data_IF_021344287855
#
_entry.id   IF_021344287855
#
_cell.length_a   1.000
_cell.length_b   1.000
_cell.length_c   1.000
_cell.angle_alpha   90.00
_cell.angle_beta   90.00
_cell.angle_gamma   90.00
#
_symmetry.space_group_name_H-M   'P 1'
#
loop_
_entity.id
_entity.type
_entity.pdbx_description
1 polymer ?
#
# COMPACT_ATOMS: atom_id res chain seq x y z
N UNK A 1 -18.12 25.51 25.48
CA UNK A 1 -18.76 24.27 24.30
C UNK A 1 -18.84 24.95 23.29
N UNK A 2 -18.90 24.84 22.39
CA UNK A 2 -18.84 24.68 20.27
C UNK A 2 -20.26 24.07 20.01
N UNK A 3 -20.86 24.66 19.27
CA UNK A 3 -21.87 24.44 18.44
C UNK A 3 -22.11 24.52 17.30
N UNK A 4 -21.63 23.44 16.82
CA UNK A 4 -21.28 23.44 14.80
C UNK A 4 -23.15 23.43 14.60
N UNK A 5 -23.86 24.22 13.67
CA UNK A 5 -25.27 24.65 13.23
C UNK A 5 -25.02 24.25 12.02
N UNK A 6 -26.05 23.42 11.55
CA UNK A 6 -26.37 22.79 9.80
C UNK A 6 -26.99 24.22 9.52
N UNK A 7 -26.78 25.33 8.64
CA UNK A 7 -27.35 26.22 7.84
C UNK A 7 -28.59 25.85 7.59
N UNK A 8 -30.02 26.77 8.00
CA UNK A 8 -31.00 26.76 7.46
C UNK A 8 -31.28 26.87 6.12
N UNK A 9 -32.38 25.53 5.75
CA UNK A 9 -32.81 25.63 4.18
C UNK A 9 -31.24 24.70 3.05
N UNK A 10 -30.51 24.47 3.58
CA UNK A 10 -29.20 24.07 2.72
C UNK A 10 -29.82 22.37 2.24
N UNK A 11 -30.29 21.49 2.82
CA UNK A 11 -30.93 20.30 2.36
C UNK A 11 -31.51 20.26 1.59
N UNK A 12 -32.59 21.29 0.75
CA UNK A 12 -33.88 21.92 0.08
C UNK A 12 -32.61 22.61 -1.48
N UNK A 13 -31.73 23.25 -0.84
CA UNK A 13 -30.64 23.59 -1.99
C UNK A 13 -29.73 22.25 -2.52
N UNK A 14 -29.30 21.81 -1.78
CA UNK A 14 -28.52 20.98 -2.48
C UNK A 14 -29.12 19.85 -2.65
N UNK A 15 -30.76 19.54 -2.66
CA UNK A 15 -31.63 18.36 -3.31
C UNK A 15 -31.67 19.45 -4.30
N UNK A 16 -31.91 20.37 -4.75
CA UNK A 16 -32.05 20.97 -6.14
C UNK A 16 -30.87 21.04 -7.01
N UNK A 17 -29.69 21.29 -6.29
CA UNK A 17 -28.57 21.31 -7.17
C UNK A 17 -28.34 19.45 -8.02
N UNK A 18 -28.43 18.76 -7.00
CA UNK A 18 -27.93 17.52 -7.09
C UNK A 18 -29.56 16.45 -8.31
N UNK A 19 -30.80 17.58 -8.25
CA UNK A 19 -31.63 17.46 -9.48
C UNK A 19 -31.09 18.00 -10.66
N UNK A 20 -30.10 18.95 -10.65
CA UNK A 20 -29.75 19.89 -11.95
C UNK A 20 -28.36 18.71 -12.27
N UNK A 21 -27.88 18.40 -11.51
CA UNK A 21 -26.65 17.66 -11.42
C UNK A 21 -27.13 15.72 -12.39
N UNK A 22 -28.02 15.59 -11.85
CA UNK A 22 -28.54 14.45 -12.50
C UNK A 22 -28.80 14.23 -14.12
N UNK A 23 -29.52 15.61 -14.37
CA UNK A 23 -29.80 15.73 -15.62
C UNK A 23 -28.56 16.42 -16.74
N UNK A 24 -27.44 16.65 -16.18
CA UNK A 24 -26.01 16.89 -16.62
C UNK A 24 -25.79 15.42 -16.88
N UNK A 25 -25.67 14.62 -15.94
CA UNK A 25 -24.96 13.18 -15.96
C UNK A 25 -26.19 12.90 -17.01
N UNK A 26 -27.12 12.79 -16.90
CA UNK A 26 -28.00 12.11 -17.95
C UNK A 26 -27.84 12.66 -19.54
N UNK A 27 -27.60 13.60 -19.91
CA UNK A 27 -27.21 14.18 -20.82
C UNK A 27 -25.58 14.07 -21.26
N UNK A 28 -25.05 14.01 -20.47
CA UNK A 28 -23.34 13.38 -21.10
C UNK A 28 -23.53 12.17 -21.00
N UNK A 29 -24.02 11.25 -20.30
CA UNK A 29 -24.05 9.74 -20.76
C UNK A 29 -24.62 9.29 -21.85
N UNK A 30 -25.44 10.48 -22.46
CA UNK A 30 -25.55 9.82 -24.30
C UNK A 30 -24.47 10.11 -25.18
N UNK A 31 -23.45 10.89 -24.90
CA UNK A 31 -22.67 10.93 -25.58
C UNK A 31 -21.12 10.04 -25.28
N UNK A 32 -21.61 9.39 -23.77
CA UNK A 32 -20.28 8.51 -23.32
C UNK A 32 -20.53 7.11 -23.16
N UNK A 33 -21.63 6.26 -24.57
CA UNK A 33 -21.56 5.20 -24.63
C UNK A 33 -20.24 4.37 -25.01
N UNK A 34 -19.20 4.99 -25.25
CA UNK A 34 -17.98 4.78 -25.80
C UNK A 34 -17.00 5.33 -24.74
N UNK A 35 -16.97 6.08 -23.92
CA UNK A 35 -16.51 6.71 -22.97
C UNK A 35 -16.21 5.40 -21.47
N UNK A 36 -15.09 5.53 -20.85
CA UNK A 36 -14.78 4.95 -19.83
C UNK A 36 -15.48 5.58 -18.48
N UNK A 37 -15.66 6.91 -18.61
CA UNK A 37 -16.10 7.60 -17.93
C UNK A 37 -17.73 7.86 -17.44
N UNK A 38 -18.38 7.07 -16.45
CA UNK A 38 -20.13 6.85 -16.72
C UNK A 38 -20.22 7.89 -15.56
N UNK A 39 -20.92 9.13 -16.23
CA UNK A 39 -21.23 9.97 -15.51
C UNK A 39 -22.82 9.77 -14.61
N UNK A 40 -23.11 8.80 -14.87
CA UNK A 40 -24.60 8.23 -14.02
C UNK A 40 -24.01 7.83 -12.42
N UNK A 41 -23.19 6.70 -13.33
CA UNK A 41 -22.49 6.16 -12.11
C UNK A 41 -21.47 6.96 -10.66
N UNK A 42 -20.93 8.11 -11.25
CA UNK A 42 -20.57 9.36 -10.56
C UNK A 42 -21.06 9.91 -9.69
N UNK A 43 -22.54 10.38 -10.53
CA UNK A 43 -23.92 11.19 -9.69
C UNK A 43 -24.32 10.49 -9.05
N UNK A 44 -24.36 8.70 -8.84
CA UNK A 44 -24.89 8.26 -7.94
C UNK A 44 -23.81 8.42 -6.58
N UNK A 45 -22.82 8.33 -6.90
CA UNK A 45 -22.02 8.26 -5.78
C UNK A 45 -21.61 9.52 -5.38
N UNK A 46 -21.72 10.46 -6.03
CA UNK A 46 -21.78 11.73 -5.48
C UNK A 46 -22.87 12.59 -4.81
N UNK A 47 -24.40 11.40 -4.92
CA UNK A 47 -25.32 12.16 -4.38
C UNK A 47 -25.36 11.37 -3.06
N UNK A 48 -24.83 9.96 -3.20
CA UNK A 48 -24.85 9.04 -1.66
C UNK A 48 -23.85 9.97 -0.66
N UNK A 49 -22.85 10.52 -1.28
CA UNK A 49 -21.88 10.88 -0.45
C UNK A 49 -21.99 12.22 -0.08
N UNK A 50 -22.88 13.29 -0.72
CA UNK A 50 -22.84 14.71 0.01
C UNK A 50 -24.18 14.40 0.91
N UNK A 51 -25.25 13.29 0.69
CA UNK A 51 -26.05 13.51 1.75
C UNK A 51 -25.87 12.61 3.09
N UNK A 52 -24.88 12.00 2.88
CA UNK A 52 -24.21 11.44 4.07
C UNK A 52 -23.64 12.75 5.03
N UNK A 53 -22.90 13.07 4.05
CA UNK A 53 -22.37 14.43 5.06
C UNK A 53 -23.40 15.63 5.60
N UNK A 54 -24.47 15.51 5.22
CA UNK A 54 -25.47 16.24 5.37
C UNK A 54 -25.95 15.34 6.80
N UNK A 55 -25.54 14.55 7.41
CA UNK A 55 -26.32 14.49 8.62
C UNK A 55 -24.84 14.57 9.67
N UNK A 56 -25.19 15.06 10.69
CA UNK A 56 -24.09 15.39 11.62
C UNK A 56 -23.67 14.01 12.86
N UNK A 57 -24.85 13.71 12.63
CA UNK A 57 -24.71 12.00 13.30
C UNK A 57 -23.45 11.18 12.88
N UNK A 58 -23.52 11.55 11.65
CA UNK A 58 -22.12 10.90 10.98
C UNK A 58 -20.71 11.27 11.80
N UNK A 59 -20.52 12.81 11.46
CA UNK A 59 -19.51 13.31 11.61
C UNK A 59 -18.96 12.88 13.22
N UNK A 60 -20.24 13.19 14.39
CA UNK A 60 -20.25 12.58 15.82
C UNK A 60 -19.53 11.32 15.90
N UNK A 61 -20.25 9.98 14.92
CA UNK A 61 -19.81 8.87 15.08
C UNK A 61 -18.23 8.74 14.58
N UNK A 62 -17.97 9.06 13.39
CA UNK A 62 -16.29 9.71 13.03
C UNK A 62 -15.60 10.31 14.03
N UNK A 63 -15.91 10.69 15.08
CA UNK A 63 -15.10 11.83 15.60
C UNK A 63 -14.81 10.57 17.41
N UNK A 64 -16.00 10.10 17.33
CA UNK A 64 -15.82 9.26 18.57
C UNK A 64 -14.99 7.19 17.64
N UNK A 65 -15.11 7.50 16.92
CA UNK A 65 -13.92 6.17 16.19
C UNK A 65 -12.76 6.76 16.05
N UNK A 66 -12.44 8.03 15.96
CA UNK A 66 -11.06 8.65 15.87
C UNK A 66 -10.53 8.92 17.33
N UNK A 67 -11.57 9.15 18.15
CA UNK A 67 -11.33 9.61 19.14
C UNK A 67 -10.49 8.51 19.96
N UNK A 68 -11.33 7.19 20.58
CA UNK A 68 -10.94 5.86 20.97
C UNK A 68 -9.07 5.31 20.55
N UNK A 69 -8.81 5.95 19.64
CA UNK A 69 -7.56 5.15 19.08
C UNK A 69 -6.88 6.46 19.04
N UNK A 70 -6.71 8.01 18.39
CA UNK A 70 -6.06 8.95 18.65
C UNK A 70 -5.87 9.10 19.93
N UNK A 71 -7.27 9.13 20.54
CA UNK A 71 -6.87 10.07 21.91
C UNK A 71 -6.06 9.38 22.74
N UNK A 72 -5.65 7.94 22.97
CA UNK A 72 -4.44 7.83 23.69
C UNK A 72 -3.10 8.52 23.45
N UNK A 73 -2.86 9.34 22.38
CA UNK A 73 -1.40 9.92 21.43
C UNK A 73 -1.42 11.31 22.69
N UNK A 74 -0.92 11.75 23.66
CA UNK A 74 -0.47 12.88 24.41
C UNK A 74 -0.38 13.97 23.69
N UNK A 75 0.16 13.67 22.47
CA UNK A 75 0.25 15.22 21.51
C UNK A 75 -1.02 15.34 20.73
N UNK A 76 -2.04 14.84 21.18
CA UNK A 76 -3.15 15.45 20.44
C UNK A 76 -4.83 15.17 21.39
N UNK A 77 -5.36 15.82 21.07
CA UNK A 77 -6.56 16.23 21.57
C UNK A 77 -7.88 16.39 20.82
N UNK A 78 -9.05 15.75 21.10
CA UNK A 78 -10.16 15.46 20.41
C UNK A 78 -11.41 16.21 21.13
N UNK A 79 -11.93 17.32 21.30
CA UNK A 79 -12.87 17.49 21.91
C UNK A 79 -13.69 16.81 22.32
N UNK A 80 -14.19 16.42 23.57
CA UNK A 80 -15.10 15.84 24.17
C UNK A 80 -16.64 15.86 23.32
N UNK A 81 -17.37 15.06 22.39
CA UNK A 81 -18.30 15.32 22.31
C UNK A 81 -19.74 14.85 23.05
N UNK A 82 -20.38 15.92 23.24
CA UNK A 82 -21.71 15.50 23.54
C UNK A 82 -22.84 15.17 23.32
N UNK A 83 -22.83 13.46 23.08
CA UNK A 83 -23.58 13.07 22.33
C UNK A 83 -25.24 13.36 22.57
N UNK A 84 -25.70 13.44 23.92
CA UNK A 84 -26.68 13.73 24.48
C UNK A 84 -27.88 15.19 23.65
N UNK A 85 -26.83 16.18 22.89
CA UNK A 85 -27.38 17.12 22.79
C UNK A 85 -26.95 17.02 21.18
N UNK A 86 -26.11 16.48 20.46
CA UNK A 86 -25.91 15.71 19.19
C UNK A 86 -26.86 15.40 18.33
N UNK A 87 -27.37 16.00 17.54
CA UNK A 87 -28.23 15.58 16.49
C UNK A 87 -27.81 15.62 15.03
N UNK A 88 -28.60 15.79 13.58
CA UNK A 88 -28.60 15.34 12.35
C UNK A 88 -28.20 16.92 12.17
N UNK A 89 -28.80 17.84 13.19
CA UNK A 89 -28.60 18.93 12.27
C UNK A 89 -27.38 20.39 13.93
N UNK A 90 -27.13 19.60 14.39
CA UNK A 90 -26.30 20.18 15.48
C UNK A 90 -25.53 19.28 16.03
N UNK A 91 -23.92 19.67 16.33
CA UNK A 91 -23.07 19.36 16.81
C UNK A 91 -22.51 20.27 18.06
N UNK A 92 -22.62 19.52 19.35
CA UNK A 92 -22.28 20.09 20.60
C UNK A 92 -21.04 18.99 21.30
N UNK A 93 -20.13 20.02 21.23
CA UNK A 93 -18.46 19.43 21.70
C UNK A 93 -17.85 20.55 23.05
N UNK A 94 -16.73 19.99 23.62
CA UNK A 94 -16.35 20.51 24.23
C UNK A 94 -15.20 21.90 23.56
N UNK A 95 -15.68 23.01 24.29
CA UNK A 95 -14.50 23.93 23.94
C UNK A 95 -13.05 24.26 24.29
N UNK A 96 -12.31 24.12 23.19
CA UNK A 96 -10.66 24.28 23.21
C UNK A 96 -10.37 25.63 22.87
N UNK A 97 -9.89 26.56 23.74
CA UNK A 97 -9.03 27.60 23.59
C UNK A 97 -7.68 27.11 23.32
N UNK A 98 -7.27 27.80 22.07
CA UNK A 98 -5.82 26.88 21.09
C UNK A 98 -5.30 28.54 20.57
N UNK A 99 -4.08 28.56 19.56
CA UNK A 99 -3.88 29.18 18.49
C UNK A 99 -3.71 28.33 17.18
N UNK A 100 -3.97 29.18 16.35
CA UNK A 100 -4.14 28.81 15.01
C UNK A 100 -2.46 28.23 14.88
N UNK A 101 -2.39 27.48 14.11
CA UNK A 101 -0.93 26.92 13.46
C UNK A 101 -0.16 27.89 12.83
N UNK A 102 -0.78 28.71 12.20
CA UNK A 102 0.34 30.42 11.56
C UNK A 102 0.68 31.40 12.89
N UNK A 103 0.04 31.33 13.80
CA UNK A 103 0.27 31.78 14.86
C UNK A 103 1.66 31.24 16.36
N UNK A 104 2.24 30.64 15.33
CA UNK A 104 3.10 29.52 16.23
C UNK A 104 4.62 30.17 15.98
N UNK A 105 5.13 30.05 17.24
CA UNK A 105 6.62 30.73 17.45
C UNK A 105 7.17 29.37 16.61
N UNK A 106 7.74 27.91 17.10
CA UNK A 106 7.96 26.75 16.95
C UNK A 106 7.25 26.29 16.21
N UNK A 107 6.26 26.71 14.65
CA UNK A 107 5.39 25.69 14.05
C UNK A 107 5.88 23.76 13.81
N UNK A 108 8.06 23.75 13.57
CA UNK A 108 7.98 22.74 13.28
C UNK A 108 7.57 21.17 14.12
N UNK A 109 7.48 21.91 15.81
CA UNK A 109 6.95 20.64 16.64
C UNK A 109 5.89 19.80 16.45
N UNK A 110 5.34 20.38 15.80
CA UNK A 110 3.74 20.14 15.55
C UNK A 110 3.99 19.39 14.12
N UNK A 111 4.68 18.62 13.49
CA UNK A 111 4.96 18.62 12.24
C UNK A 111 4.83 16.56 12.09
N UNK A 112 5.70 16.28 13.35
CA UNK A 112 5.97 14.83 13.60
C UNK A 112 4.39 14.15 13.97
N UNK A 113 3.95 15.06 15.23
CA UNK A 113 2.14 14.59 15.23
C UNK A 113 1.52 14.64 14.73
N UNK A 114 1.43 15.62 13.60
CA UNK A 114 0.49 15.74 12.85
C UNK A 114 0.43 14.63 11.43
N UNK A 115 1.49 14.35 11.05
CA UNK A 115 2.03 12.97 10.12
C UNK A 115 1.46 12.02 10.97
N UNK A 116 1.77 11.91 11.89
CA UNK A 116 1.53 10.11 12.88
C UNK A 116 0.06 10.12 13.13
N UNK A 117 -0.45 10.87 13.70
CA UNK A 117 -2.06 11.07 13.58
C UNK A 117 -2.47 10.88 12.31
N UNK A 118 -2.38 11.31 11.17
CA UNK A 118 -3.30 11.14 9.90
C UNK A 118 -2.47 9.50 9.23
N UNK A 119 -1.77 9.50 9.45
CA UNK A 119 -0.88 7.82 9.81
C UNK A 119 -2.22 6.81 10.25
N UNK A 120 -2.02 6.95 11.63
CA UNK A 120 -2.76 6.49 12.33
C UNK A 120 -4.12 6.12 12.31
N UNK A 121 -4.85 7.09 11.52
CA UNK A 121 -6.10 6.99 10.74
C UNK A 121 -6.12 6.39 9.78
N UNK A 122 -5.85 6.71 9.07
CA UNK A 122 -5.45 6.11 7.53
C UNK A 122 -5.33 4.40 7.55
N UNK A 123 -4.07 4.18 7.77
CA UNK A 123 -3.41 2.88 8.51
C UNK A 123 -3.67 1.65 9.39
N UNK A 124 -3.54 2.74 10.40
CA UNK A 124 -4.58 1.37 11.51
C UNK A 124 -6.06 1.41 11.82
N UNK A 125 -6.54 2.58 11.64
CA UNK A 125 -8.04 2.25 12.07
C UNK A 125 -8.71 2.38 10.43
N UNK A 126 -8.36 2.90 9.19
CA UNK A 126 -9.18 2.76 7.96
C UNK A 126 -10.14 3.98 7.59
N UNK A 127 -10.12 5.16 8.92
CA UNK A 127 -11.54 5.97 8.76
C UNK A 127 -10.26 7.23 9.23
N UNK A 128 -10.47 8.12 8.08
CA UNK A 128 -9.68 9.67 8.44
C UNK A 128 -10.33 10.29 7.79
N UNK A 129 -10.05 11.53 8.17
CA UNK A 129 -10.22 12.75 8.25
C UNK A 129 -9.69 13.65 7.33
N UNK A 130 -10.10 13.53 6.03
CA UNK A 130 -9.77 13.77 4.32
C UNK A 130 -10.13 15.20 4.17
N UNK A 131 -10.30 16.15 5.16
CA UNK A 131 -10.14 17.74 4.78
C UNK A 131 -9.13 18.18 6.08
N UNK A 132 -7.79 17.64 6.39
CA UNK A 132 -6.68 18.72 6.91
C UNK A 132 -6.28 19.69 6.43
N UNK A 133 -7.46 21.13 6.37
CA UNK A 133 -7.27 22.19 6.43
C UNK A 133 -6.51 23.08 7.26
N UNK A 134 -6.21 24.05 7.75
CA UNK A 134 -5.41 24.72 8.42
C UNK A 134 -5.96 25.21 9.98
N UNK A 135 -7.70 25.34 9.11
CA UNK A 135 -8.50 26.26 9.92
C UNK A 135 -9.24 24.89 10.79
N UNK A 136 -9.25 23.62 10.42
CA UNK A 136 -9.88 22.15 11.38
C UNK A 136 -8.87 22.18 12.44
N UNK A 137 -7.49 22.91 12.61
CA UNK A 137 -6.51 22.64 13.59
C UNK A 137 -6.59 23.78 14.38
N UNK A 138 -6.22 23.55 15.92
CA UNK A 138 -5.99 24.34 17.05
C UNK A 138 -4.29 23.45 17.27
N UNK A 139 -3.63 24.39 18.45
CA UNK A 139 -2.83 24.57 19.00
C UNK A 139 -2.33 24.44 20.70
N UNK A 140 -2.61 23.70 21.56
CA UNK A 140 -3.55 23.73 22.93
C UNK A 140 -2.01 23.26 23.47
N UNK A 141 -1.19 24.10 24.08
CA UNK A 141 0.06 23.45 24.88
C UNK A 141 0.56 22.75 24.38
N UNK A 142 1.15 22.81 23.24
CA UNK A 142 1.98 22.48 22.25
C UNK A 142 1.30 21.24 21.84
N UNK A 143 -0.22 20.93 21.99
CA UNK A 143 -0.93 19.45 21.33
C UNK A 143 -1.85 19.65 20.29
N UNK A 144 -1.75 18.96 19.72
CA UNK A 144 -2.89 19.50 18.22
C UNK A 144 -4.00 19.33 18.88
N UNK A 145 -5.26 20.15 18.34
CA UNK A 145 -6.46 19.95 18.78
C UNK A 145 -6.84 19.61 17.68
N UNK A 146 -7.96 18.64 17.20
CA UNK A 146 -8.51 18.36 15.80
C UNK A 146 -10.25 18.64 16.00
N UNK A 147 -10.60 19.75 15.39
CA UNK A 147 -11.97 20.37 15.53
C UNK A 147 -13.10 20.03 14.62
N UNK A 148 -11.93 19.21 13.15
CA UNK A 148 -13.55 18.61 12.30
C UNK A 148 -13.32 17.47 12.25
N UNK A 149 -14.39 17.11 11.88
CA UNK A 149 -14.46 15.22 11.17
C UNK A 149 -15.76 14.84 10.16
N UNK A 150 -16.07 15.96 9.55
CA UNK A 150 -16.76 16.26 8.40
C UNK A 150 -16.62 15.42 7.27
N UNK A 151 -15.78 15.58 6.90
CA UNK A 151 -15.05 15.28 5.55
C UNK A 151 -14.39 13.72 6.21
N UNK A 152 -15.12 12.27 5.99
CA UNK A 152 -14.43 11.57 6.05
C UNK A 152 -14.16 10.28 5.22
N UNK A 153 -12.70 9.78 4.62
CA UNK A 153 -12.68 8.79 3.89
C UNK A 153 -12.46 7.18 4.96
N UNK A 154 -12.89 6.41 4.14
CA UNK A 154 -12.84 5.13 4.67
C UNK A 154 -11.69 4.02 3.54
N UNK A 155 -11.15 2.95 4.21
CA UNK A 155 -10.16 1.99 3.44
C UNK A 155 -10.85 0.74 4.41
N UNK A 156 -11.01 0.04 3.43
CA UNK A 156 -11.37 -1.79 4.22
C UNK A 156 -9.63 -2.28 4.47
N UNK A 157 -9.60 -3.39 5.43
CA UNK A 157 -8.18 -3.50 5.68
C UNK A 157 -7.87 -4.35 4.42
N UNK A 158 -8.00 -4.60 3.57
CA UNK A 158 -7.52 -5.20 2.19
C UNK A 158 -6.92 -4.18 1.38
N UNK A 159 -7.48 -3.10 1.37
CA UNK A 159 -7.04 -1.92 0.89
C UNK A 159 -6.04 -1.41 1.73
N UNK A 160 -6.15 -1.40 2.94
CA UNK A 160 -5.35 -0.91 3.55
C UNK A 160 -4.07 -1.69 3.45
N UNK A 161 -4.05 -2.67 3.64
CA UNK A 161 -2.83 -3.49 3.28
C UNK A 161 -2.43 -3.69 1.83
N UNK A 162 -2.69 -3.35 0.85
CA UNK A 162 -2.39 -3.45 -0.37
C UNK A 162 -1.69 -1.75 -0.80
N UNK A 163 -2.32 -0.55 0.10
CA UNK A 163 -1.29 0.83 0.09
C UNK A 163 -0.41 0.80 0.64
N UNK A 164 -0.30 0.38 1.93
CA UNK A 164 0.83 0.42 2.73
C UNK A 164 2.25 -0.93 1.99
N UNK A 165 1.94 -1.96 1.35
CA UNK A 165 2.48 -2.81 1.08
C UNK A 165 2.95 -2.15 -0.77
N UNK A 166 2.44 -0.83 -1.37
CA UNK A 166 2.79 -0.34 -2.76
C UNK A 166 3.95 0.63 -1.84
N UNK A 167 3.48 1.68 -1.00
CA UNK A 167 4.21 2.62 -0.81
C UNK A 167 5.21 2.37 0.37
N UNK A 168 5.54 0.81 0.87
CA UNK A 168 6.80 0.29 0.95
C UNK A 168 7.36 0.18 0.15
N UNK A 169 6.57 -0.42 -0.94
CA UNK A 169 7.92 -1.24 -2.36
C UNK A 169 7.94 0.38 -3.21
N UNK A 170 7.13 1.66 -2.95
CA UNK A 170 7.63 2.95 -3.48
C UNK A 170 9.06 3.58 -3.16
N UNK A 171 9.32 3.36 -1.89
CA UNK A 171 9.92 3.63 -0.40
C UNK A 171 11.33 2.93 -0.86
N UNK A 172 11.58 1.76 -1.49
CA UNK A 172 12.54 0.44 -1.53
C UNK A 172 12.82 0.25 -2.58
N UNK A 173 12.28 1.42 -3.87
CA UNK A 173 12.37 1.13 -5.47
C UNK A 173 12.44 0.06 -5.80
N UNK A 174 11.47 -0.97 -5.25
CA UNK A 174 10.87 -2.63 -5.31
C UNK A 174 9.70 -2.32 -6.43
N UNK A 175 9.87 -1.90 -7.74
CA UNK A 175 9.09 -1.66 -8.61
C UNK A 175 8.28 -3.45 -8.95
N UNK A 176 9.14 -4.41 -8.68
CA UNK A 176 8.49 -5.84 -9.05
C UNK A 176 7.60 -6.06 -7.90
N UNK A 177 7.81 -5.47 -6.49
CA UNK A 177 6.62 -6.16 -5.66
C UNK A 177 5.22 -5.02 -5.84
N UNK A 178 5.32 -4.13 -6.65
CA UNK A 178 4.13 -3.06 -6.68
C UNK A 178 3.44 -3.97 -7.90
N UNK A 179 4.31 -4.39 -8.75
CA UNK A 179 4.02 -5.77 -9.84
C UNK A 179 2.82 -6.53 -9.54
N UNK A 180 3.41 -7.02 -8.43
CA UNK A 180 2.81 -8.65 -7.68
C UNK A 180 2.03 -8.41 -7.01
N UNK A 181 1.76 -6.89 -6.62
CA UNK A 181 0.56 -6.80 -5.89
C UNK A 181 -0.69 -6.61 -6.67
N UNK A 182 -0.17 -5.81 -7.85
CA UNK A 182 -1.15 -5.03 -9.08
C UNK A 182 -1.81 -6.41 -9.82
N UNK A 183 -1.03 -7.66 -9.65
CA UNK A 183 -0.72 -9.05 -10.44
C UNK A 183 -1.69 -10.15 -9.48
N UNK A 184 -1.58 -9.60 -8.07
CA UNK A 184 -2.63 -11.29 -7.58
C UNK A 184 -4.09 -10.12 -6.95
N UNK A 185 -4.08 -8.88 -7.28
CA UNK A 185 -5.40 -8.34 -7.11
C UNK A 185 -6.11 -8.31 -8.54
N UNK A 186 -5.55 -9.22 -9.44
CA UNK A 186 -6.40 -8.89 -10.68
C UNK A 186 -6.19 -7.55 -11.51
N UNK A 187 -5.93 -6.71 -11.10
CA UNK A 187 -5.73 -5.79 -11.66
C UNK A 187 -4.65 -5.47 -12.82
N UNK A 188 -3.45 -6.40 -13.33
CA UNK A 188 -3.10 -6.71 -14.49
C UNK A 188 -3.33 -8.16 -14.60
N UNK A 189 -3.26 -8.16 -15.76
CA UNK A 189 -3.43 -9.07 -16.53
C UNK A 189 -2.22 -10.14 -16.41
N UNK A 190 -1.67 -11.46 -16.51
CA UNK A 190 -0.52 -12.23 -16.74
C UNK A 190 0.03 -11.83 -17.86
N UNK A 191 -0.70 -11.54 -19.11
CA UNK A 191 -0.41 -10.93 -20.23
C UNK A 191 0.60 -9.61 -20.32
N UNK A 192 0.41 -8.91 -19.32
CA UNK A 192 1.11 -7.41 -19.20
C UNK A 192 2.81 -7.72 -19.07
N UNK A 193 3.25 -7.18 -19.88
CA UNK A 193 5.07 -7.50 -19.52
C UNK A 193 5.60 -6.65 -18.10
N UNK A 194 6.18 -7.83 -17.06
CA UNK A 194 6.81 -7.20 -16.08
C UNK A 194 7.48 -6.08 -16.30
N UNK A 195 8.66 -6.07 -17.09
CA UNK A 195 9.64 -5.16 -17.42
C UNK A 195 8.96 -3.76 -17.94
N UNK A 196 7.87 -3.64 -18.75
CA UNK A 196 7.01 -2.62 -19.46
C UNK A 196 6.55 -1.69 -17.94
N UNK A 197 6.21 -2.65 -17.20
CA UNK A 197 5.38 -2.01 -16.32
C UNK A 197 6.74 -1.72 -14.66
N UNK A 198 8.04 -2.37 -14.69
CA UNK A 198 8.78 -1.73 -13.67
C UNK A 198 9.48 -0.71 -14.32
N UNK A 199 9.77 -0.33 -15.91
CA UNK A 199 10.19 0.76 -16.67
C UNK A 199 9.13 1.60 -16.34
N UNK A 200 7.87 1.88 -15.92
CA UNK A 200 7.18 2.95 -16.15
C UNK A 200 7.30 3.32 -14.64
N UNK A 201 6.93 2.03 -13.53
CA UNK A 201 6.89 2.48 -12.47
C UNK A 201 8.40 3.08 -11.84
N UNK A 202 9.43 2.71 -11.96
CA UNK A 202 10.23 3.44 -11.90
C UNK A 202 10.30 4.72 -12.43
N UNK A 203 9.88 4.99 -13.87
CA UNK A 203 9.93 6.44 -14.23
C UNK A 203 9.19 7.25 -13.42
N UNK A 204 8.18 6.61 -13.01
CA UNK A 204 6.99 7.45 -11.76
C UNK A 204 8.01 7.85 -10.47
N UNK A 205 8.12 6.61 -9.96
CA UNK A 205 9.12 7.13 -8.53
C UNK A 205 9.89 7.90 -8.87
N UNK A 206 11.12 7.50 -9.65
CA UNK A 206 12.08 8.52 -9.64
C UNK A 206 11.81 10.31 -9.97
N UNK A 207 10.35 10.19 -10.56
CA UNK A 207 9.87 11.07 -10.90
C UNK A 207 9.41 12.33 -9.72
N UNK A 208 8.75 11.28 -8.93
CA UNK A 208 7.42 11.99 -7.76
C UNK A 208 7.83 11.73 -6.68
N UNK A 209 8.87 10.83 -6.41
CA UNK A 209 9.64 10.37 -4.99
C UNK A 209 9.87 11.65 -3.89
N UNK A 210 10.98 12.29 -4.45
CA UNK A 210 11.58 13.47 -3.65
C UNK A 210 11.09 14.48 -4.63
N UNK A 211 9.75 14.71 -5.37
CA UNK A 211 9.33 16.18 -5.57
C UNK A 211 8.03 16.39 -4.18
N UNK A 212 7.89 17.32 -4.28
CA UNK A 212 6.83 18.08 -3.00
C UNK A 212 5.20 17.48 -3.94
N UNK A 213 4.44 17.10 -2.66
CA UNK A 213 3.17 16.44 -3.35
C UNK A 213 2.89 17.83 -3.86
N UNK A 214 2.58 18.92 -3.43
CA UNK A 214 2.30 19.93 -3.91
C UNK A 214 2.80 20.75 -5.08
N UNK A 215 3.82 20.18 -5.67
CA UNK A 215 4.26 21.18 -6.93
C UNK A 215 3.98 19.73 -7.92
N UNK A 216 3.59 18.72 -7.65
CA UNK A 216 3.07 17.33 -7.91
C UNK A 216 1.68 18.11 -8.59
N UNK A 217 1.22 18.55 -10.39
CA UNK A 217 0.60 19.01 -11.01
C UNK A 217 -0.61 17.39 -11.01
N UNK A 218 -1.97 17.31 -10.07
CA UNK A 218 -2.84 16.70 -10.17
C UNK A 218 -3.09 16.09 -11.05
N UNK A 219 -3.37 16.75 -11.73
CA UNK A 219 -3.90 16.40 -13.53
C UNK A 219 -3.18 15.80 -14.33
N UNK A 220 -2.05 16.18 -14.94
CA UNK A 220 -0.98 15.62 -14.99
C UNK A 220 -0.81 14.13 -14.89
N UNK A 221 -0.85 13.93 -13.11
CA UNK A 221 -0.19 12.93 -12.33
C UNK A 221 -1.53 11.74 -12.62
N UNK A 222 -2.77 12.47 -12.68
CA UNK A 222 -4.26 11.55 -12.84
C UNK A 222 -4.46 11.22 -14.02
N UNK A 223 -4.02 12.24 -14.78
CA UNK A 223 -4.40 11.66 -16.79
C UNK A 223 -3.30 10.32 -16.67
N UNK A 224 -1.53 10.54 -16.15
CA UNK A 224 -0.91 9.16 -16.86
C UNK A 224 -1.07 8.14 -15.86
N UNK A 225 -1.47 8.30 -14.27
CA UNK A 225 -1.97 7.08 -13.47
C UNK A 225 -3.22 6.81 -14.31
N UNK A 226 -4.25 7.52 -15.11
CA UNK A 226 -5.72 7.42 -15.50
C UNK A 226 -5.69 6.40 -16.73
N UNK A 227 -4.19 6.62 -17.75
CA UNK A 227 -3.65 6.29 -18.34
C UNK A 227 -3.23 5.06 -18.41
N UNK A 228 -2.27 4.79 -17.84
CA UNK A 228 -2.18 3.13 -17.00
C UNK A 228 -3.41 2.88 -16.53
N UNK A 229 -4.09 2.93 -15.73
CA UNK A 229 -5.06 2.30 -15.17
C UNK A 229 -6.49 1.64 -15.99
N UNK A 230 -6.59 3.01 -17.34
CA UNK A 230 -6.62 2.59 -18.64
C UNK A 230 -6.41 1.76 -19.72
N UNK A 231 -5.51 0.95 -19.50
CA UNK A 231 -4.37 -0.23 -20.61
C UNK A 231 -4.97 -1.18 -19.62
N UNK A 232 -5.22 -1.48 -18.22
CA UNK A 232 -5.21 -1.64 -17.43
C UNK A 232 -6.80 -2.60 -17.07
N UNK A 233 -7.58 -1.61 -17.51
CA UNK A 233 -8.88 -1.88 -17.28
C UNK A 233 -9.41 -1.95 -15.89
N UNK A 234 -9.02 -1.13 -15.08
CA UNK A 234 -9.22 -0.77 -13.66
C UNK A 234 -9.94 0.44 -13.28
N UNK A 235 -10.98 0.19 -12.70
CA UNK A 235 -11.18 1.42 -11.30
C UNK A 235 -10.55 1.76 -10.58
N UNK A 236 -10.56 3.03 -10.23
CA UNK A 236 -9.84 3.74 -9.28
C UNK A 236 -10.96 3.54 -7.93
N UNK A 237 -11.09 3.34 -6.82
CA UNK A 237 -11.97 3.31 -6.28
C UNK A 237 -12.09 5.35 -5.49
N UNK A 238 -13.06 5.49 -5.47
CA UNK A 238 -13.08 7.20 -4.92
C UNK A 238 -12.92 7.40 -3.49
N UNK A 239 -12.54 6.33 -2.83
CA UNK A 239 -11.72 6.56 -1.85
C UNK A 239 -10.30 7.02 -1.28
N UNK A 240 -9.91 6.39 -2.89
CA UNK A 240 -8.17 6.45 -2.64
C UNK A 240 -8.34 8.28 -3.81
N UNK A 241 -9.03 9.16 -4.56
CA UNK A 241 -8.79 9.98 -4.70
C UNK A 241 -8.91 11.19 -3.11
N UNK A 242 -9.54 10.76 -2.55
CA UNK A 242 -10.10 11.39 -1.38
C UNK A 242 -8.76 11.50 -0.44
N UNK A 243 -8.14 10.12 -0.09
CA UNK A 243 -6.64 9.92 0.36
C UNK A 243 -5.60 10.94 -0.19
N UNK A 244 -5.82 10.37 -1.35
CA UNK A 244 -4.85 11.50 -2.91
C UNK A 244 -4.83 12.93 -1.72
N UNK A 245 -6.30 13.77 -2.29
CA UNK A 245 -6.45 15.11 -1.85
C UNK A 245 -5.44 15.27 -0.29
N UNK A 246 -6.47 14.64 0.78
CA UNK A 246 -5.84 14.56 2.22
C UNK A 246 -4.33 14.62 2.17
N UNK A 247 -3.63 13.62 1.13
CA UNK A 247 -2.33 13.55 2.04
C UNK A 247 -1.31 14.93 1.01
N UNK A 248 -1.59 15.88 0.18
CA UNK A 248 -1.63 16.72 -0.26
C UNK A 248 -1.70 17.91 0.35
N UNK A 249 -2.72 17.68 1.21
CA UNK A 249 -3.02 19.01 2.28
C UNK A 249 -2.35 18.82 3.59
N UNK A 250 -1.97 17.28 4.11
CA UNK A 250 -0.94 16.72 5.03
C UNK A 250 0.56 17.92 4.52
N UNK A 251 1.19 17.50 3.55
CA UNK A 251 1.97 17.96 2.77
C UNK A 251 2.30 19.38 2.72
N UNK A 252 1.19 20.15 2.19
CA UNK A 252 1.01 21.41 1.94
C UNK A 252 1.14 21.81 3.55
N UNK A 253 0.60 21.28 4.31
CA UNK A 253 0.96 22.28 5.87
C UNK A 253 2.38 21.88 6.78
N UNK A 254 2.73 20.95 5.97
CA UNK A 254 4.17 20.88 6.52
C UNK A 254 5.04 21.46 5.96
N UNK A 255 4.53 22.00 4.81
CA UNK A 255 5.94 22.66 3.91
C UNK A 255 5.08 24.46 4.36
N UNK A 256 4.19 25.12 5.26
CA UNK A 256 3.65 25.81 5.37
C UNK A 256 4.97 26.28 6.48
N UNK A 257 5.02 24.88 7.48
CA UNK A 257 5.75 25.09 8.66
C UNK A 257 7.10 24.70 8.54
N UNK A 258 7.98 24.21 7.47
CA UNK A 258 8.84 23.22 7.32
C UNK A 258 9.11 23.40 5.74
N UNK A 259 9.99 24.30 5.06
CA UNK A 259 9.52 24.64 3.14
C UNK A 259 10.40 23.37 2.74
N UNK A 260 11.46 22.53 3.62
CA UNK A 260 11.55 21.66 2.75
C UNK A 260 11.02 20.30 3.36
N UNK A 261 10.33 20.26 3.47
CA UNK A 261 9.25 18.89 4.39
C UNK A 261 8.99 18.20 3.14
N UNK A 262 9.77 16.85 2.93
CA UNK A 262 8.99 15.93 2.20
C UNK A 262 8.04 14.35 2.60
N UNK A 263 6.64 14.11 2.61
CA UNK A 263 6.29 13.59 3.36
C UNK A 263 6.65 12.00 3.20
N UNK A 264 6.79 11.83 1.92
CA UNK A 264 7.52 10.28 1.69
C UNK A 264 8.53 10.14 2.88
N UNK A 265 9.70 10.83 3.24
CA UNK A 265 10.69 10.16 4.06
C UNK A 265 10.04 10.10 5.29
N UNK A 266 9.19 11.05 5.51
CA UNK A 266 8.44 10.68 6.94
C UNK A 266 7.58 9.48 7.15
N UNK A 267 7.27 9.25 5.52
CA UNK A 267 6.01 8.19 6.04
C UNK A 267 6.53 6.60 6.42
N UNK A 268 7.95 6.49 5.62
CA UNK A 268 8.56 5.19 5.44
C UNK A 268 8.83 5.02 7.00
N UNK A 269 8.75 5.30 7.84
CA UNK A 269 9.22 4.56 9.36
C UNK A 269 7.85 3.60 10.07
N UNK A 270 7.08 4.67 9.33
CA UNK A 270 5.45 4.46 10.10
C UNK A 270 4.76 3.09 9.02
N UNK A 271 5.47 3.30 7.89
CA UNK A 271 4.83 1.85 6.58
C UNK A 271 5.74 0.73 7.02
N UNK A 272 6.79 0.90 7.56
CA UNK A 272 8.02 -0.25 7.96
C UNK A 272 7.36 -1.03 9.31
N UNK A 273 6.92 -0.60 10.17
CA UNK A 273 6.27 -0.46 11.62
C UNK A 273 5.02 -1.63 10.60
N UNK A 274 4.13 -0.81 10.19
CA UNK A 274 2.69 -1.60 9.47
C UNK A 274 3.06 -3.20 8.71
N UNK A 275 3.98 -2.64 8.20
CA UNK A 275 4.35 -3.91 7.42
C UNK A 275 4.18 -4.97 7.95
N UNK A 276 5.74 -4.77 8.85
CA UNK A 276 5.99 -5.85 9.84
C UNK A 276 4.71 -6.11 10.80
N UNK A 277 3.69 -5.48 11.33
CA UNK A 277 2.45 -5.58 12.10
C UNK A 277 1.22 -6.78 11.13
N UNK A 278 1.62 -6.36 9.58
CA UNK A 278 0.58 -6.79 8.65
C UNK A 278 1.36 -8.87 8.65
N UNK A 279 2.90 -8.82 8.21
CA UNK A 279 3.48 -9.93 8.77
C UNK A 279 3.79 -10.41 9.87
N UNK A 280 3.35 -9.79 11.38
CA UNK A 280 3.62 -10.48 12.47
C UNK A 280 2.74 -11.32 12.73
N UNK A 281 2.64 -12.66 12.87
CA UNK A 281 1.03 -14.07 12.61
C UNK A 281 0.51 -13.25 14.25
N UNK A 282 -0.21 -12.64 14.48
CA UNK A 282 -1.09 -12.67 15.46
C UNK A 282 -2.10 -13.84 15.72
N UNK A 283 -1.57 -14.94 15.19
CA UNK A 283 -1.93 -16.62 14.89
C UNK A 283 -1.14 -17.43 14.50
N UNK A 284 -0.27 -17.50 15.21
CA UNK A 284 1.07 -19.07 15.00
C UNK A 284 0.63 -20.11 14.93
N UNK A 285 -0.40 -20.13 15.38
CA UNK A 285 -1.02 -21.45 15.30
C UNK A 285 -1.58 -22.04 13.94
N UNK A 286 -2.03 -21.77 13.06
CA UNK A 286 -2.34 -22.71 11.42
C UNK A 286 -1.31 -22.43 10.41
N UNK A 287 0.06 -21.58 10.55
CA UNK A 287 0.59 -21.31 9.53
C UNK A 287 1.70 -21.77 8.90
N UNK A 288 2.07 -23.21 9.81
CA UNK A 288 3.43 -23.61 8.63
C UNK A 288 3.25 -23.62 7.02
N UNK A 289 2.16 -23.52 6.58
CA UNK A 289 1.97 -23.60 5.20
C UNK A 289 2.73 -22.02 4.43
N UNK A 290 2.68 -21.12 5.34
CA UNK A 290 3.11 -19.68 4.87
C UNK A 290 4.54 -19.21 5.27
N UNK A 291 5.11 -20.11 6.16
CA UNK A 291 6.81 -20.49 6.29
C UNK A 291 7.56 -21.26 4.98
N UNK A 292 6.00 -22.31 4.55
CA UNK A 292 6.92 -22.83 3.06
C UNK A 292 6.55 -22.18 2.13
N UNK A 293 5.63 -20.71 1.98
CA UNK A 293 5.55 -19.72 0.34
C UNK A 293 7.05 -18.81 0.96
N UNK A 294 7.64 -18.64 2.11
CA UNK A 294 9.19 -17.79 1.27
C UNK A 294 10.13 -18.29 0.95
N UNK A 295 10.54 -19.86 1.39
CA UNK A 295 11.12 -20.40 0.35
C UNK A 295 10.92 -20.21 -0.87
N UNK A 296 9.70 -19.73 -1.66
CA UNK A 296 9.25 -19.62 -2.86
C UNK A 296 9.92 -18.46 -3.18
N UNK A 297 10.65 -17.21 -2.51
CA UNK A 297 11.08 -15.40 -3.36
C UNK A 297 12.45 -15.79 -3.90
N UNK A 298 13.04 -17.33 -3.46
CA UNK A 298 14.54 -17.83 -3.91
C UNK A 298 13.94 -17.83 -5.23
N UNK A 299 13.06 -18.70 -5.57
CA UNK A 299 12.58 -19.58 -6.92
C UNK A 299 12.09 -18.87 -7.82
N UNK A 300 10.87 -17.60 -7.31
CA UNK A 300 10.20 -16.72 -8.25
C UNK A 300 11.42 -15.90 -8.35
N UNK A 301 12.62 -16.09 -8.40
CA UNK A 301 13.72 -14.36 -8.70
C UNK A 301 14.49 -15.44 -9.78
N UNK A 302 14.19 -16.87 -10.36
CA UNK A 302 14.90 -17.61 -11.25
C UNK A 302 13.38 -16.97 -12.93
N UNK A 303 12.45 -16.47 -12.89
CA UNK A 303 12.11 -16.09 -14.05
C UNK A 303 12.29 -14.53 -14.36
N UNK A 304 12.87 -13.33 -12.85
CA UNK A 304 13.08 -12.18 -13.51
C UNK A 304 14.42 -12.36 -14.70
N UNK A 305 15.13 -12.90 -14.46
CA UNK A 305 16.28 -13.51 -15.16
C UNK A 305 15.99 -13.80 -16.83
N UNK A 306 15.40 -14.86 -16.48
CA UNK A 306 15.08 -15.34 -18.05
C UNK A 306 13.86 -14.59 -18.72
N UNK A 307 12.92 -14.00 -18.16
CA UNK A 307 12.54 -12.64 -18.95
C UNK A 307 12.86 -11.48 -19.51
N UNK A 308 13.88 -11.12 -18.34
CA UNK A 308 15.04 -9.86 -18.85
C UNK A 308 15.99 -10.49 -20.42
N UNK A 309 16.07 -11.37 -19.98
CA UNK A 309 16.67 -11.81 -20.95
C UNK A 309 16.29 -12.30 -22.51
N UNK A 310 15.25 -12.73 -22.04
CA UNK A 310 13.71 -13.25 -23.30
C UNK A 310 13.40 -11.67 -23.95
N UNK A 311 13.43 -10.63 -23.44
CA UNK A 311 13.05 -9.49 -23.85
C UNK A 311 14.44 -8.81 -24.65
N UNK A 312 15.53 -9.04 -24.45
CA UNK A 312 16.76 -8.61 -24.82
C UNK A 312 17.04 -9.17 -25.96
N UNK A 313 16.60 -10.13 -26.10
CA UNK A 313 16.53 -11.21 -27.48
C UNK A 313 15.43 -10.52 -28.47
N UNK A 314 14.39 -10.59 -28.17
CA UNK A 314 13.43 -9.88 -29.08
C UNK A 314 13.43 -8.93 -29.60
N UNK A 315 13.80 -7.75 -28.87
CA UNK A 315 14.18 -6.82 -29.53
C UNK A 315 15.22 -6.08 -29.94
N UNK A 316 16.05 -7.23 -30.43
CA UNK A 316 17.05 -7.16 -32.02
C UNK A 316 17.91 -6.52 -32.10
N UNK A 317 18.43 -5.65 -30.83
CA UNK A 317 19.41 -4.50 -30.45
C UNK A 317 20.63 -4.96 -29.45
N UNK A 318 21.36 -6.02 -30.25
CA UNK A 318 22.61 -6.51 -29.68
C UNK A 318 23.14 -7.27 -30.65
N UNK A 319 23.71 -7.21 -31.94
CA UNK A 319 24.68 -7.69 -32.76
C UNK A 319 25.78 -8.05 -31.81
N UNK A 320 25.79 -8.67 -30.99
CA UNK A 320 27.56 -9.42 -30.11
C UNK A 320 27.33 -10.67 -30.14
N UNK A 321 28.04 -12.12 -30.66
CA UNK A 321 28.45 -13.16 -30.14
C UNK A 321 29.15 -12.56 -28.62
N UNK A 322 28.36 -12.55 -27.38
CA UNK A 322 28.82 -12.43 -26.18
C UNK A 322 29.24 -13.91 -25.78
N UNK A 323 30.68 -14.12 -26.18
CA UNK A 323 31.92 -14.66 -25.55
C UNK A 323 31.39 -15.04 -24.21
N UNK A 324 31.19 -15.66 -23.50
CA UNK A 324 30.46 -16.19 -21.83
C UNK A 324 28.79 -16.02 -21.81
N UNK A 325 28.27 -16.13 -22.61
CA UNK A 325 27.20 -16.49 -22.66
C UNK A 325 26.70 -17.46 -22.23
N UNK A 326 26.96 -18.04 -23.44
CA UNK A 326 27.21 -19.96 -23.13
C UNK A 326 27.59 -20.69 -21.98
N UNK A 327 28.98 -20.02 -21.51
CA UNK A 327 29.36 -20.21 -20.43
C UNK A 327 28.66 -19.86 -18.96
N UNK A 328 28.12 -18.81 -19.42
CA UNK A 328 26.92 -18.51 -17.76
C UNK A 328 25.73 -19.10 -18.01
N UNK A 329 25.19 -19.75 -19.16
CA UNK A 329 23.92 -20.53 -19.03
C UNK A 329 24.57 -21.72 -18.19
N UNK A 330 25.75 -22.55 -18.57
CA UNK A 330 26.34 -23.55 -17.94
C UNK A 330 26.50 -23.66 -16.72
N UNK A 331 27.48 -22.46 -16.17
CA UNK A 331 27.23 -22.37 -15.12
C UNK A 331 26.12 -22.06 -14.32
N UNK A 332 24.82 -21.89 -14.60
CA UNK A 332 23.81 -21.98 -14.34
C UNK A 332 23.09 -23.22 -14.32
N UNK A 333 23.49 -23.80 -15.10
CA UNK A 333 22.91 -25.63 -15.51
C UNK A 333 23.33 -26.19 -14.25
N UNK A 334 24.85 -26.14 -14.52
CA UNK A 334 25.79 -26.73 -12.90
C UNK A 334 25.16 -26.33 -12.05
N UNK A 335 24.93 -25.12 -11.36
CA UNK A 335 24.75 -24.89 -10.08
C UNK A 335 23.52 -25.16 -9.92
N UNK A 336 22.52 -25.52 -10.64
CA UNK A 336 21.22 -26.00 -10.60
C UNK A 336 21.37 -27.50 -10.56
N UNK A 337 21.56 -27.91 -11.02
CA UNK A 337 22.23 -29.47 -10.92
C UNK A 337 22.99 -29.83 -9.98
N UNK A 338 23.30 -28.91 -9.06
CA UNK A 338 24.48 -29.25 -7.87
C UNK A 338 23.14 -28.67 -6.38
N UNK A 339 22.92 -27.75 -6.85
CA UNK A 339 21.37 -27.77 -5.82
C UNK A 339 20.40 -28.94 -6.05
N UNK A 340 19.70 -29.35 -7.16
CA UNK A 340 19.42 -30.65 -6.81
C UNK A 340 19.90 -32.01 -6.43
N UNK A 341 20.79 -32.35 -6.55
CA UNK A 341 21.72 -33.39 -6.18
C UNK A 341 21.80 -32.99 -4.97
N UNK A 342 22.18 -32.15 -4.23
CA UNK A 342 22.05 -31.64 -3.07
C UNK A 342 20.73 -31.76 -1.52
N UNK A 343 19.63 -31.70 -2.57
CA UNK A 343 18.30 -31.60 -2.14
C UNK A 343 18.22 -33.23 -1.72
N UNK A 344 17.96 -33.92 -2.90
CA UNK A 344 17.96 -35.29 -3.40
C UNK A 344 18.82 -36.20 -1.89
N UNK A 345 20.09 -35.77 -1.99
CA UNK A 345 20.81 -36.50 -0.72
C UNK A 345 20.06 -36.04 0.45
N UNK A 346 20.22 -34.58 0.65
CA UNK A 346 19.41 -34.27 2.00
C UNK A 346 18.54 -35.24 1.98
N UNK A 347 17.24 -35.42 1.22
CA UNK A 347 15.72 -35.72 1.46
C UNK A 347 16.20 -37.71 2.04
N UNK A 348 17.06 -38.05 1.53
CA UNK A 348 17.41 -39.74 1.35
C UNK A 348 18.30 -39.52 2.64
N UNK A 349 18.79 -38.73 3.50
CA UNK A 349 19.50 -38.70 4.74
C UNK A 349 18.02 -38.54 5.73
N UNK A 350 17.45 -37.23 5.69
CA UNK A 350 16.09 -37.65 6.55
C UNK A 350 15.21 -38.32 6.35
N UNK A 351 14.67 -39.25 5.00
CA UNK A 351 14.41 -40.18 5.22
C UNK A 351 14.56 -41.30 5.85
N UNK A 352 15.75 -41.36 5.89
CA UNK A 352 16.38 -42.36 5.99
C UNK A 352 16.83 -42.48 7.71
N UNK A 353 17.16 -41.22 8.70
CA UNK A 353 16.77 -41.34 9.72
C UNK A 353 15.29 -41.32 10.34
N UNK A 354 14.22 -40.81 9.52
CA UNK A 354 12.62 -41.10 9.85
C UNK A 354 12.30 -42.69 10.04
N UNK A 355 13.27 -43.25 9.23
CA UNK A 355 12.69 -44.96 9.14
C UNK A 355 13.79 -45.64 10.07
N UNK A 356 14.72 -45.54 10.81
CA UNK A 356 15.15 -46.10 11.81
C UNK A 356 14.78 -45.22 13.08
N UNK A 357 14.09 -44.90 13.41
CA UNK A 357 13.14 -44.06 14.60
C UNK A 357 12.77 -45.01 15.26
N UNK A 358 11.21 -45.59 14.14
CA UNK A 358 10.18 -45.97 15.11
C UNK A 358 10.37 -47.81 15.46
N UNK A 359 11.22 -48.32 14.55
CA UNK A 359 11.14 -49.72 14.44
C UNK A 359 12.90 -50.70 13.97
N UNK A 360 12.93 -51.40 14.96
CA UNK A 360 14.48 -52.00 14.96
C UNK A 360 14.50 -52.95 13.70
N UNK A 361 13.58 -53.68 13.60
CA UNK A 361 13.47 -54.33 12.21
C UNK A 361 13.64 -53.14 10.74
N UNK A 362 13.48 -52.18 10.83
CA UNK A 362 13.13 -50.98 9.72
C UNK A 362 15.04 -50.50 9.49
N UNK A 363 16.09 -50.59 10.70
CA UNK A 363 17.17 -50.01 10.81
C UNK A 363 17.85 -50.85 9.29
N UNK A 364 18.39 -51.88 9.07
CA UNK A 364 18.24 -52.08 8.06
C UNK A 364 18.46 -51.89 6.68
N UNK A 365 16.90 -50.58 6.42
CA UNK A 365 17.07 -49.93 5.09
C UNK A 365 17.08 -48.68 5.83
N UNK A 366 17.60 -48.51 6.74
CA UNK A 366 17.61 -46.97 6.57
C UNK A 366 19.57 -46.75 6.92
N UNK A 367 20.36 -48.18 7.31
CA UNK A 367 21.15 -48.13 6.78
C UNK A 367 21.84 -47.81 4.81
N UNK A 368 21.18 -48.57 4.31
CA UNK A 368 21.21 -48.53 2.76
C UNK A 368 21.10 -47.23 2.69
N UNK A 369 19.99 -46.41 3.26
CA UNK A 369 19.44 -45.59 2.66
C UNK A 369 21.01 -44.10 2.77
N UNK A 370 21.53 -44.22 3.87
CA UNK A 370 22.92 -43.39 4.44
C UNK A 370 24.15 -44.25 3.63
N UNK A 371 24.20 -45.33 3.40
CA UNK A 371 25.03 -45.71 2.41
C UNK A 371 25.25 -45.40 0.85
N UNK A 372 23.79 -45.41 0.38
CA UNK A 372 23.43 -44.45 -0.85
C UNK A 372 23.96 -43.02 -0.99
N UNK A 373 23.14 -42.13 0.01
CA UNK A 373 23.26 -40.91 0.40
C UNK A 373 25.21 -40.87 0.65
N UNK A 374 25.66 -41.18 1.28
CA UNK A 374 27.56 -41.73 1.65
C UNK A 374 28.12 -42.03 -0.16
N UNK A 375 27.39 -42.63 -0.61
CA UNK A 375 28.44 -42.90 -1.99
C UNK A 375 27.87 -41.64 -2.95
N UNK A 376 26.58 -40.95 -2.85
CA UNK A 376 26.25 -40.28 -4.04
C UNK A 376 27.14 -38.49 -3.35
N UNK A 377 27.31 -38.52 -2.24
CA UNK A 377 27.70 -37.35 -1.38
C UNK A 377 29.05 -37.23 -1.98
N UNK A 378 30.09 -38.27 -1.85
CA UNK A 378 31.53 -39.15 -2.39
C UNK A 378 31.53 -38.23 -4.02
N UNK A 379 30.84 -38.87 -4.81
CA UNK A 379 30.64 -38.34 -6.22
C UNK A 379 30.11 -37.46 -6.32
N UNK A 380 28.88 -36.77 -5.84
CA UNK A 380 29.15 -35.19 -5.89
C UNK A 380 30.00 -34.57 -5.13
N UNK A 381 30.94 -34.34 -4.48
CA UNK A 381 31.95 -33.58 -4.15
C UNK A 381 33.35 -34.12 -5.44
N UNK A 382 33.14 -35.38 -5.85
CA UNK A 382 34.23 -35.52 -6.90
C UNK A 382 33.90 -34.77 -8.31
N UNK A 383 32.31 -34.64 -8.32
CA UNK A 383 32.15 -33.37 -9.41
C UNK A 383 32.21 -32.29 -9.58
N UNK A 384 32.12 -31.45 -8.18
CA UNK A 384 32.46 -30.45 -7.24
C UNK A 384 33.70 -29.70 -7.83
N UNK A 385 34.67 -30.53 -7.16
CA UNK A 385 36.67 -31.08 -7.58
C UNK A 385 36.77 -30.61 -8.73
N UNK A 386 36.20 -31.41 -9.68
CA UNK A 386 36.51 -31.78 -11.17
C UNK A 386 36.24 -30.56 -11.85
N UNK A 387 35.21 -29.81 -11.70
CA UNK A 387 34.29 -28.83 -12.27
C UNK A 387 35.27 -27.25 -12.77
N UNK A 388 35.77 -27.25 -10.89
CA UNK A 388 36.63 -26.35 -10.78
C UNK A 388 37.99 -26.15 -11.35
N UNK A 389 38.49 -27.26 -12.11
CA UNK A 389 39.92 -27.86 -12.80
C UNK A 389 39.52 -27.55 -14.29
N UNK A 390 38.47 -26.92 -14.77
CA UNK A 390 38.61 -26.44 -16.26
C UNK A 390 37.56 -25.55 -15.80
#
# INVERSE_FOLDING_TARGET
>A
MVFKVKRPGVEKLIHQDLNILFYIARILSRFSETSWVKPLEIYREFREFILREMNFLNEGKTMKVIGRIIGRDERIIIPELLEEYTTANLIVMEYIEGKKISELENPEEIIEPVVECWMKQIFDIGVFHADPHPGNFLVKDGKIVLLDFGLTGRLDTVTRQVLSSIVSAVIDMDTFHIYRVFYELGIIKSTFPVVDFELEAREMIDTYLNTPLEEIRILPLYQRISSTLRRMEVKLPGNLLLLGKTLVQIEGICRELKPDFVLGIHLKPYLEKMYLRSFLPLRAGKDISVIMRDTKEVIHSFPRIIYFFRALLERGRIPMEIEGLKEAIQALEYAANTLAIGLIVAAVIIGSTFIMRPSPKLAPLGLIGYFIAGVFGIWFLYRIIRYRRF
#
